data_IF_282880596214
#
_entry.id   IF_282880596214
#
_cell.length_a   1.000
_cell.length_b   1.000
_cell.length_c   1.000
_cell.angle_alpha   90.00
_cell.angle_beta   90.00
_cell.angle_gamma   90.00
#
_symmetry.space_group_name_H-M   'P 1'
#
loop_
_entity.id
_entity.type
_entity.pdbx_description
1 polymer ?
#
# COMPACT_ATOMS: atom_id res chain seq x y z
N UNK A 1 -28.38 7.14 14.39
CA UNK A 1 -26.97 7.48 13.30
C UNK A 1 -25.97 8.12 14.44
N UNK A 2 -24.82 7.88 14.48
CA UNK A 2 -23.87 8.30 15.31
C UNK A 2 -21.97 9.44 14.47
N UNK A 3 -22.26 10.18 14.91
CA UNK A 3 -20.82 10.92 14.44
C UNK A 3 -19.76 10.39 15.58
N UNK A 4 -18.81 10.73 14.35
CA UNK A 4 -17.42 10.75 15.24
C UNK A 4 -16.48 11.42 14.59
N UNK A 5 -14.92 12.21 15.84
CA UNK A 5 -14.74 13.04 15.16
C UNK A 5 -13.23 13.20 16.19
N UNK A 6 -12.08 13.48 15.67
CA UNK A 6 -10.78 13.60 16.83
C UNK A 6 -10.76 15.02 17.08
N UNK A 7 -10.47 14.90 18.14
CA UNK A 7 -9.81 16.41 19.03
C UNK A 7 -8.02 16.26 19.61
N UNK A 8 -7.77 16.97 19.13
CA UNK A 8 -6.21 17.23 18.82
C UNK A 8 -6.15 17.86 20.70
N UNK A 9 -5.32 17.43 21.50
CA UNK A 9 -5.33 17.32 23.03
C UNK A 9 -3.97 18.54 23.29
N UNK A 10 -3.32 18.81 22.50
CA UNK A 10 -1.96 19.62 22.43
C UNK A 10 -1.89 20.36 21.38
N UNK A 11 -3.33 20.79 21.17
CA UNK A 11 -3.73 22.35 20.75
C UNK A 11 -3.62 21.99 18.99
N UNK A 12 -3.56 20.47 18.67
CA UNK A 12 -3.01 20.72 17.27
C UNK A 12 -1.80 20.56 16.54
N UNK A 13 -0.83 21.54 17.80
CA UNK A 13 0.82 21.90 17.74
C UNK A 13 1.74 20.41 18.32
N UNK A 14 2.06 19.73 17.48
CA UNK A 14 2.89 18.09 17.87
C UNK A 14 3.99 18.93 18.45
N UNK A 15 4.86 20.20 18.93
CA UNK A 15 5.92 20.69 19.56
C UNK A 15 5.30 20.10 20.97
N UNK A 16 3.98 20.69 21.27
CA UNK A 16 3.51 20.43 22.54
C UNK A 16 3.64 19.36 23.19
N UNK A 17 4.14 19.19 24.43
CA UNK A 17 3.89 17.72 25.41
C UNK A 17 3.02 17.70 25.51
N UNK A 18 2.48 15.87 25.02
CA UNK A 18 1.00 15.38 25.75
C UNK A 18 1.33 13.37 25.51
N UNK A 19 0.78 13.58 26.70
CA UNK A 19 0.89 11.82 26.56
C UNK A 19 0.10 11.01 25.56
N UNK A 20 -1.22 11.38 25.51
CA UNK A 20 -2.56 11.76 24.52
C UNK A 20 -2.48 12.60 23.96
N UNK A 21 -2.06 12.30 22.31
CA UNK A 21 -2.29 13.40 21.41
C UNK A 21 -3.56 13.64 20.52
N UNK A 22 -4.42 12.75 20.48
CA UNK A 22 -5.84 13.04 20.08
C UNK A 22 -6.90 12.49 20.97
N UNK A 23 -8.64 12.51 20.67
CA UNK A 23 -9.33 12.20 21.54
C UNK A 23 -10.08 11.81 20.14
N UNK A 24 -10.59 9.84 19.96
CA UNK A 24 -12.05 10.25 19.10
C UNK A 24 -12.56 10.27 20.34
N UNK A 25 -14.01 11.39 19.77
CA UNK A 25 -14.94 11.47 20.40
C UNK A 25 -16.03 10.89 19.42
N UNK A 26 -17.43 10.44 20.07
CA UNK A 26 -18.64 9.94 19.74
C UNK A 26 -19.72 10.78 20.08
N UNK A 27 -20.84 11.14 19.05
CA UNK A 27 -22.17 11.71 19.64
C UNK A 27 -22.95 10.79 18.79
N UNK A 28 -24.15 10.03 19.36
CA UNK A 28 -24.91 9.80 19.15
C UNK A 28 -26.62 10.63 18.47
N UNK A 29 -27.14 10.03 18.13
CA UNK A 29 -28.56 10.57 17.50
C UNK A 29 -29.43 11.12 18.93
N UNK A 30 -30.30 12.04 18.82
CA UNK A 30 -30.13 13.09 18.17
C UNK A 30 -29.03 14.43 18.32
N UNK A 31 -27.82 14.09 18.35
CA UNK A 31 -26.69 14.58 18.32
C UNK A 31 -26.73 15.97 19.46
N UNK A 32 -27.32 16.36 20.29
CA UNK A 32 -27.92 17.16 21.41
C UNK A 32 -27.23 17.05 22.82
N UNK A 33 -26.68 15.53 23.00
CA UNK A 33 -26.13 15.18 24.08
C UNK A 33 -24.79 15.29 24.10
N UNK A 34 -24.06 15.57 25.73
CA UNK A 34 -22.76 15.67 25.58
C UNK A 34 -21.56 14.06 24.89
N UNK A 35 -20.87 14.66 23.86
CA UNK A 35 -20.24 14.19 23.63
C UNK A 35 -19.53 12.79 24.14
N UNK A 36 -19.12 11.54 24.34
CA UNK A 36 -18.64 10.69 24.68
C UNK A 36 -16.93 10.10 24.06
N UNK A 37 -15.97 10.11 24.98
CA UNK A 37 -14.87 9.82 24.60
C UNK A 37 -14.76 7.98 23.79
N UNK A 38 -14.46 8.00 22.70
CA UNK A 38 -14.65 6.42 22.09
C UNK A 38 -13.18 6.03 22.22
N UNK A 39 -12.05 6.76 22.13
CA UNK A 39 -11.05 6.18 22.34
C UNK A 39 -9.29 7.27 22.39
N UNK A 40 -8.99 7.35 23.51
CA UNK A 40 -7.89 7.89 23.42
C UNK A 40 -6.37 7.88 23.03
N UNK A 41 -5.74 8.18 22.18
CA UNK A 41 -4.87 8.34 21.26
C UNK A 41 -3.22 8.86 21.57
N UNK A 42 -2.17 8.09 21.76
CA UNK A 42 -0.72 8.53 21.92
C UNK A 42 -0.39 9.18 20.75
N UNK A 43 -0.89 8.76 19.56
CA UNK A 43 -0.12 9.69 18.24
C UNK A 43 -1.24 10.26 17.76
N UNK A 44 -1.55 10.30 16.39
CA UNK A 44 -2.56 11.65 15.54
C UNK A 44 -3.46 10.21 15.42
N UNK A 45 -4.71 10.71 15.26
CA UNK A 45 -5.43 9.98 14.66
C UNK A 45 -5.29 9.66 13.12
N UNK A 46 -4.99 8.76 12.39
CA UNK A 46 -5.36 8.72 10.75
C UNK A 46 -6.60 7.64 10.17
N UNK A 47 -7.09 7.73 11.01
CA UNK A 47 -8.49 6.89 9.90
C UNK A 47 -9.12 6.12 11.75
N UNK A 48 -10.70 5.75 10.90
CA UNK A 48 -11.36 4.93 12.08
C UNK A 48 -12.22 4.18 10.46
N UNK A 49 -12.26 2.27 11.04
CA UNK A 49 -13.36 1.88 9.65
C UNK A 49 -13.82 1.11 10.80
N UNK A 50 -15.27 1.07 10.39
CA UNK A 50 -16.00 -0.12 11.00
C UNK A 50 -16.57 -1.30 10.74
N UNK A 51 -16.91 -2.17 11.13
CA UNK A 51 -17.72 -3.43 10.88
C UNK A 51 -18.94 -3.47 10.71
N UNK A 52 -20.00 -3.95 10.38
CA UNK A 52 -21.18 -3.84 10.36
C UNK A 52 -22.32 -4.27 11.87
N UNK A 53 -21.31 -5.09 12.41
CA UNK A 53 -21.58 -5.09 14.16
C UNK A 53 -20.73 -4.04 14.81
N UNK A 54 -20.49 -2.81 14.14
CA UNK A 54 -19.61 -1.85 15.24
C UNK A 54 -18.64 -2.13 15.58
N UNK A 55 -17.74 -3.37 15.60
CA UNK A 55 -16.33 -2.85 15.98
C UNK A 55 -15.58 -2.01 15.30
N UNK A 56 -14.62 -1.77 15.87
CA UNK A 56 -13.66 -0.80 15.15
C UNK A 56 -12.29 -1.01 14.97
N UNK A 57 -11.38 -0.36 13.49
CA UNK A 57 -10.42 -0.53 13.53
C UNK A 57 -10.13 0.69 13.46
N UNK A 58 -8.91 1.15 15.03
CA UNK A 58 -8.85 3.12 14.96
C UNK A 58 -7.30 2.58 14.50
N UNK A 59 -6.76 3.40 13.42
CA UNK A 59 -5.54 3.59 13.41
C UNK A 59 -5.09 5.33 13.94
N UNK A 60 -3.87 5.05 14.52
CA UNK A 60 -3.02 6.02 14.95
C UNK A 60 -1.28 6.33 14.17
N UNK A 61 -0.60 7.43 14.33
CA UNK A 61 0.75 7.66 13.53
C UNK A 61 1.31 8.62 14.02
N UNK A 62 2.50 8.34 13.97
CA UNK A 62 3.31 9.54 14.86
C UNK A 62 4.42 9.55 13.95
N UNK A 63 4.46 10.62 12.74
CA UNK A 63 5.59 11.23 11.50
C UNK A 63 7.11 11.21 12.30
N UNK A 64 6.98 11.54 13.61
CA UNK A 64 8.21 11.77 14.19
C UNK A 64 9.38 10.61 14.59
N UNK A 65 8.64 9.54 15.30
CA UNK A 65 8.89 8.05 15.29
C UNK A 65 8.66 7.50 14.05
N UNK A 66 8.08 7.67 13.30
CA UNK A 66 7.16 6.84 11.88
C UNK A 66 6.78 5.73 12.31
N UNK A 67 5.99 5.80 13.39
CA UNK A 67 5.15 4.35 14.11
C UNK A 67 3.64 4.52 13.78
N UNK A 68 2.98 3.26 13.19
CA UNK A 68 1.51 3.53 12.95
C UNK A 68 1.17 2.29 13.95
N UNK A 69 -0.25 2.47 14.60
CA UNK A 69 -0.24 1.33 15.49
C UNK A 69 -2.36 1.47 14.73
N UNK A 70 -2.54 0.05 14.83
CA UNK A 70 -3.96 -0.11 14.51
C UNK A 70 -4.76 -0.81 15.55
N UNK A 71 -5.97 0.00 16.29
CA UNK A 71 -6.66 -0.41 17.39
C UNK A 71 -7.83 -1.29 17.34
N UNK A 72 -8.19 -2.44 17.78
CA UNK A 72 -9.73 -3.13 17.76
C UNK A 72 -10.22 -2.91 18.73
N UNK A 73 -11.24 -2.09 18.93
CA UNK A 73 -12.15 -1.43 20.10
C UNK A 73 -13.86 -1.36 19.74
N UNK A 74 -14.14 -1.27 20.27
CA UNK A 74 -16.12 -0.96 20.36
C UNK A 74 -16.16 0.35 21.61
N UNK A 75 -17.53 1.01 21.35
CA UNK A 75 -17.73 1.90 22.32
C UNK A 75 -17.88 0.99 23.62
N UNK A 76 -16.95 1.83 24.37
CA UNK A 76 -16.77 1.36 25.84
C UNK A 76 -16.36 0.01 26.42
N UNK A 77 -15.53 -0.34 25.48
CA UNK A 77 -14.91 -0.95 25.79
C UNK A 77 -13.21 -0.92 24.98
N UNK A 78 -12.33 -1.84 25.94
CA UNK A 78 -10.65 -1.60 26.20
C UNK A 78 -10.49 -1.88 24.71
N UNK A 79 -9.87 -1.30 24.10
CA UNK A 79 -9.02 -1.08 23.26
C UNK A 79 -8.03 -2.50 23.57
N UNK A 80 -8.19 -3.09 22.16
CA UNK A 80 -6.90 -3.91 21.73
C UNK A 80 -6.01 -3.72 20.68
N UNK A 81 -4.42 -3.73 21.01
CA UNK A 81 -3.82 -3.64 19.71
C UNK A 81 -3.46 -4.89 19.00
N UNK A 82 -3.54 -4.56 17.74
CA UNK A 82 -3.63 -5.25 16.14
C UNK A 82 -2.54 -5.21 15.48
N UNK A 83 -1.55 -3.81 15.53
CA UNK A 83 -1.26 -3.37 14.56
C UNK A 83 -0.02 -2.41 15.08
N UNK A 84 1.19 -2.59 15.39
CA UNK A 84 2.68 -1.77 16.07
C UNK A 84 3.47 -1.61 14.54
N UNK A 85 3.26 -1.06 14.13
CA UNK A 85 4.26 -1.02 12.75
C UNK A 85 5.16 0.43 12.91
N UNK A 86 6.43 0.18 11.85
CA UNK A 86 7.08 1.65 11.27
C UNK A 86 6.82 1.82 9.88
N UNK A 87 5.97 3.13 9.90
CA UNK A 87 5.54 3.13 8.84
C UNK A 87 6.43 3.47 6.87
N UNK A 88 7.68 2.97 7.73
CA UNK A 88 9.26 3.31 7.13
C UNK A 88 9.00 1.52 6.27
N UNK A 89 8.94 0.40 7.20
CA UNK A 89 9.19 -0.83 6.81
C UNK A 89 7.95 -1.41 5.98
N UNK A 90 8.29 -1.42 4.66
CA UNK A 90 7.41 -1.81 3.16
C UNK A 90 7.37 -3.19 3.45
N UNK A 91 8.60 -4.05 3.67
CA UNK A 91 8.50 -5.65 3.96
C UNK A 91 7.59 -6.07 4.88
N UNK A 92 7.59 -5.62 6.35
CA UNK A 92 7.13 -6.03 7.52
C UNK A 92 5.52 -5.33 7.18
N UNK A 93 5.08 -4.43 5.95
CA UNK A 93 3.66 -4.25 5.87
C UNK A 93 2.85 -5.00 5.85
N UNK A 94 2.11 -4.95 6.52
CA UNK A 94 0.52 -6.16 6.75
C UNK A 94 -0.75 -5.74 5.56
N UNK A 95 -0.23 -4.64 4.94
CA UNK A 95 -1.49 -4.23 3.89
C UNK A 95 -2.16 -3.57 4.64
N UNK A 96 -3.24 -3.29 4.24
CA UNK A 96 -4.65 -2.68 4.36
C UNK A 96 -5.72 -3.21 4.33
N UNK A 97 -6.94 -3.25 5.87
CA UNK A 97 -7.96 -3.66 5.57
C UNK A 97 -9.09 -3.31 4.49
N UNK A 98 -9.82 -4.37 3.62
CA UNK A 98 -10.61 -4.36 2.85
C UNK A 98 -11.87 -4.01 3.34
N UNK A 99 -12.73 -2.96 2.44
CA UNK A 99 -13.71 -2.68 2.85
C UNK A 99 -15.06 -2.55 1.75
N UNK A 100 -16.08 -3.06 2.22
CA UNK A 100 -17.40 -2.94 0.86
C UNK A 100 -18.20 -1.63 1.16
N UNK A 101 -18.74 -1.49 -0.23
CA UNK A 101 -19.67 -0.18 0.06
C UNK A 101 -21.23 -0.39 1.32
N UNK A 102 -21.68 0.00 1.80
CA UNK A 102 -22.74 -0.09 2.45
C UNK A 102 -23.41 1.14 2.90
N UNK A 103 -25.05 1.23 3.14
CA UNK A 103 -25.67 2.31 2.91
C UNK A 103 -25.84 3.98 3.42
N UNK A 104 -24.56 3.75 4.20
CA UNK A 104 -23.88 4.71 5.17
C UNK A 104 -22.17 4.81 4.71
N UNK A 105 -21.90 4.20 3.85
CA UNK A 105 -20.56 4.33 3.51
C UNK A 105 -19.57 3.22 3.54
N UNK A 106 -18.06 3.56 3.87
CA UNK A 106 -17.67 2.07 3.66
C UNK A 106 -17.66 1.39 5.00
N UNK A 107 -17.66 -0.24 5.05
CA UNK A 107 -17.37 -0.80 6.39
C UNK A 107 -16.66 -2.03 5.98
N UNK A 108 -15.98 -2.26 7.03
CA UNK A 108 -14.60 -3.44 7.01
C UNK A 108 -15.56 -4.41 6.10
N UNK A 109 -14.89 -5.41 5.83
CA UNK A 109 -14.98 -6.47 4.77
C UNK A 109 -14.54 -7.46 5.62
N UNK A 110 -15.66 -8.17 6.15
CA UNK A 110 -15.63 -9.15 7.04
C UNK A 110 -15.85 -10.97 6.18
N UNK A 111 -15.70 -11.80 6.50
CA UNK A 111 -15.85 -13.23 6.37
C UNK A 111 -16.80 -13.47 7.11
N UNK A 112 -18.22 -14.32 5.97
CA UNK A 112 -19.52 -14.23 6.29
C UNK A 112 -19.88 -14.97 7.83
N UNK A 113 -19.49 -15.32 8.48
CA UNK A 113 -19.43 -15.83 10.41
C UNK A 113 -18.94 -14.93 10.95
N UNK A 114 -17.95 -13.60 10.21
CA UNK A 114 -17.96 -12.31 11.24
C UNK A 114 -16.46 -12.22 11.84
N UNK A 115 -15.73 -13.40 11.48
CA UNK A 115 -14.40 -14.29 13.00
C UNK A 115 -13.37 -13.48 11.57
N UNK A 116 -13.29 -13.16 10.54
CA UNK A 116 -12.16 -12.55 10.08
C UNK A 116 -12.71 -11.54 8.93
N UNK A 117 -11.37 -10.80 9.03
CA UNK A 117 -11.32 -9.37 8.08
C UNK A 117 -10.32 -9.84 6.84
N UNK A 118 -10.06 -9.34 5.91
CA UNK A 118 -9.66 -9.58 4.62
C UNK A 118 -8.36 -7.97 4.68
N UNK A 119 -7.21 -8.42 4.36
CA UNK A 119 -6.07 -7.16 4.32
C UNK A 119 -5.64 -7.33 2.25
N UNK A 120 -5.46 -6.28 2.04
CA UNK A 120 -4.38 -6.65 0.72
C UNK A 120 -3.59 -5.76 0.74
N UNK A 121 -2.32 -5.87 0.41
CA UNK A 121 -1.03 -5.00 0.38
C UNK A 121 0.04 -5.16 -0.68
N UNK A 122 0.63 -3.92 -0.83
CA UNK A 122 1.94 -4.63 -1.43
C UNK A 122 3.07 -5.56 -2.03
N UNK A 123 3.08 -6.68 -1.01
CA UNK A 123 3.62 -7.19 -0.68
C UNK A 123 5.31 -6.95 -1.19
N UNK A 124 5.52 -5.65 -0.40
CA UNK A 124 6.97 -5.05 -1.32
C UNK A 124 8.19 -6.21 -0.51
N UNK A 125 9.13 -6.35 -1.21
CA UNK A 125 9.80 -7.35 -0.86
C UNK A 125 11.50 -7.08 -1.46
N UNK A 126 12.32 -8.02 -0.89
CA UNK A 126 14.02 -7.80 -2.03
C UNK A 126 13.88 -8.14 -3.72
N UNK A 127 12.74 -8.57 -3.82
CA UNK A 127 12.54 -8.98 -5.62
C UNK A 127 11.61 -7.52 -6.13
N UNK A 128 11.23 -6.76 -5.46
CA UNK A 128 10.08 -5.93 -5.52
C UNK A 128 8.57 -6.76 -4.64
N UNK A 129 7.65 -5.06 -5.52
CA UNK A 129 6.70 -5.59 -5.14
C UNK A 129 5.76 -6.64 -5.61
N UNK A 130 5.01 -7.42 -4.65
CA UNK A 130 4.17 -9.10 -5.12
C UNK A 130 2.86 -8.46 -4.54
N UNK A 131 1.81 -7.86 -5.40
CA UNK A 131 0.55 -7.70 -4.41
C UNK A 131 -0.16 -8.90 -3.62
N UNK A 132 -0.44 -9.22 -2.71
CA UNK A 132 -1.58 -10.03 -1.61
C UNK A 132 -2.93 -9.48 -0.96
N UNK A 133 -3.46 -10.77 -0.98
CA UNK A 133 -4.56 -10.70 -0.42
C UNK A 133 -4.54 -12.13 0.90
N UNK A 134 -4.74 -11.36 2.38
CA UNK A 134 -4.90 -12.36 3.48
C UNK A 134 -6.21 -12.22 4.04
N UNK A 135 -6.34 -13.36 4.51
CA UNK A 135 -7.21 -13.31 5.93
C UNK A 135 -7.38 -13.45 7.23
N UNK A 136 -7.36 -12.37 7.69
CA UNK A 136 -6.92 -11.66 9.28
C UNK A 136 -8.25 -12.64 10.00
N UNK A 137 -7.94 -13.59 10.74
CA UNK A 137 -8.50 -14.30 12.15
C UNK A 137 -8.62 -13.17 13.74
N UNK A 138 -9.35 -12.61 13.74
CA UNK A 138 -9.83 -11.44 14.51
C UNK A 138 -9.46 -12.50 15.69
N UNK A 139 -9.56 -13.43 16.28
CA UNK A 139 -9.58 -13.95 17.87
C UNK A 139 -7.62 -14.19 18.01
N UNK A 140 -7.08 -15.08 17.09
CA UNK A 140 -5.28 -15.68 16.92
C UNK A 140 -5.07 -14.21 16.42
N UNK A 141 -5.22 -13.26 16.00
CA UNK A 141 -4.67 -12.56 15.03
C UNK A 141 -3.22 -12.73 13.99
N UNK A 142 -3.67 -13.63 13.59
CA UNK A 142 -2.94 -14.74 12.33
C UNK A 142 -3.69 -14.53 11.24
N UNK A 143 -2.50 -14.49 10.29
CA UNK A 143 -2.95 -14.37 8.43
C UNK A 143 -3.04 -15.01 8.34
N UNK A 144 -3.56 -15.81 7.13
CA UNK A 144 -3.62 -16.91 5.98
C UNK A 144 -3.84 -16.42 4.39
N UNK A 145 -2.95 -16.51 3.76
CA UNK A 145 -2.62 -16.43 2.27
C UNK A 145 -3.40 -16.60 1.37
N UNK A 146 -4.72 -15.49 0.74
CA UNK A 146 -5.34 -16.32 -0.34
C UNK A 146 -4.92 -15.76 -1.58
N UNK A 147 -4.42 -14.83 -1.80
CA UNK A 147 -3.55 -14.30 -3.21
C UNK A 147 -2.62 -13.82 -2.87
N UNK A 148 -1.63 -14.35 -3.41
CA UNK A 148 0.13 -13.73 -3.90
C UNK A 148 0.17 -13.37 -5.16
N UNK A 149 0.51 -12.51 -5.89
CA UNK A 149 0.86 -12.13 -7.25
C UNK A 149 2.64 -12.79 -7.89
N UNK A 150 2.36 -13.47 -8.63
CA UNK A 150 3.96 -14.41 -9.29
C UNK A 150 4.26 -14.06 -10.10
N UNK A 151 5.66 -13.88 -10.11
CA UNK A 151 6.60 -13.69 -11.43
C UNK A 151 5.76 -14.55 -12.94
N UNK A 152 5.47 -13.87 -13.82
CA UNK A 152 6.21 -12.72 -14.09
C UNK A 152 5.00 -11.83 -14.80
N UNK A 153 3.86 -11.95 -13.51
CA UNK A 153 3.25 -11.02 -13.68
C UNK A 153 2.87 -9.93 -12.56
N UNK A 154 2.10 -8.52 -12.44
CA UNK A 154 2.04 -7.54 -11.18
C UNK A 154 0.56 -8.18 -11.48
N UNK A 155 0.01 -8.71 -10.48
CA UNK A 155 -1.70 -8.60 -10.04
C UNK A 155 -1.91 -7.53 -9.07
N UNK A 156 -2.52 -6.76 -9.09
CA UNK A 156 -2.59 -5.49 -7.94
C UNK A 156 -4.35 -6.29 -7.68
N UNK A 157 -4.68 -6.13 -6.36
CA UNK A 157 -5.92 -6.56 -5.89
C UNK A 157 -6.78 -5.46 -6.04
N UNK A 158 -8.54 -5.76 -6.53
CA UNK A 158 -9.04 -4.86 -7.17
C UNK A 158 -9.92 -4.92 -5.92
N UNK A 159 -10.74 -5.94 -6.30
CA UNK A 159 -11.79 -6.24 -5.32
C UNK A 159 -11.94 -7.66 -4.45
N UNK A 160 -12.24 -7.88 -3.87
CA UNK A 160 -12.49 -9.80 -2.86
C UNK A 160 -14.20 -9.45 -3.19
N UNK A 161 -14.77 -10.46 -4.09
CA UNK A 161 -16.31 -10.72 -4.36
C UNK A 161 -16.42 -11.78 -3.48
N UNK A 162 -18.17 -12.19 -3.93
CA UNK A 162 -18.59 -13.41 -3.23
C UNK A 162 -18.08 -13.77 -2.02
N UNK A 163 -18.40 -13.54 -0.94
CA UNK A 163 -18.06 -13.73 0.48
C UNK A 163 -16.60 -13.90 0.37
N UNK A 164 -15.69 -13.67 -0.02
CA UNK A 164 -14.33 -13.79 -0.09
C UNK A 164 -13.75 -14.85 -1.14
N UNK A 165 -14.58 -15.10 -2.00
CA UNK A 165 -14.29 -16.72 -3.07
C UNK A 165 -13.73 -16.27 -4.17
N UNK A 166 -14.08 -15.01 -4.46
CA UNK A 166 -13.66 -14.83 -6.07
C UNK A 166 -12.95 -13.08 -5.72
N UNK A 167 -11.90 -13.18 -6.64
CA UNK A 167 -10.70 -12.36 -6.45
C UNK A 167 -10.78 -11.53 -8.01
N UNK A 168 -11.27 -9.71 -7.71
CA UNK A 168 -10.97 -8.84 -8.70
C UNK A 168 -9.58 -8.80 -8.73
N UNK A 169 -8.51 -9.03 -10.26
CA UNK A 169 -7.02 -8.72 -9.95
C UNK A 169 -7.09 -7.30 -11.17
N UNK A 170 -6.42 -6.50 -11.03
CA UNK A 170 -6.01 -5.89 -12.57
C UNK A 170 -4.43 -6.33 -12.45
N UNK A 171 -4.13 -7.04 -13.63
CA UNK A 171 -2.91 -8.27 -14.13
C UNK A 171 -2.34 -7.18 -15.09
N UNK A 172 -0.83 -6.97 -14.93
CA UNK A 172 -0.03 -7.00 -16.32
C UNK A 172 1.17 -7.64 -16.14
N UNK A 173 1.64 -7.23 -17.10
CA UNK A 173 3.15 -7.66 -16.93
C UNK A 173 4.38 -6.48 -17.97
N UNK A 174 5.28 -6.92 -18.31
CA UNK A 174 6.45 -6.00 -19.11
C UNK A 174 5.95 -5.78 -20.12
N UNK A 175 5.31 -7.26 -20.77
CA UNK A 175 4.92 -6.62 -22.66
C UNK A 175 3.23 -6.99 -22.29
N UNK A 176 2.55 -7.38 -21.21
CA UNK A 176 0.90 -6.81 -21.74
C UNK A 176 0.18 -5.52 -20.41
N UNK A 177 -0.22 -4.95 -21.30
CA UNK A 177 -0.98 -3.77 -20.57
C UNK A 177 -1.69 -4.30 -19.46
N UNK A 178 -2.05 -3.50 -18.47
CA UNK A 178 -3.10 -3.42 -17.39
C UNK A 178 -4.93 -3.86 -17.75
N UNK A 179 -4.91 -5.47 -17.47
CA UNK A 179 -6.49 -5.66 -17.88
C UNK A 179 -6.89 -6.41 -16.77
N UNK A 180 -7.94 -6.35 -16.89
CA UNK A 180 -8.71 -7.16 -15.16
C UNK A 180 -9.50 -8.74 -15.73
N UNK A 181 -9.00 -9.48 -14.43
CA UNK A 181 -9.26 -10.66 -14.50
C UNK A 181 -9.92 -11.33 -13.22
N UNK A 182 -11.08 -12.23 -13.10
CA UNK A 182 -11.50 -12.27 -11.98
C UNK A 182 -11.23 -13.75 -11.33
N UNK A 183 -10.39 -14.24 -10.57
CA UNK A 183 -9.59 -15.35 -9.96
C UNK A 183 -11.14 -15.80 -8.96
N UNK A 184 -11.28 -17.34 -9.21
CA UNK A 184 -11.68 -18.24 -7.92
C UNK A 184 -10.36 -18.54 -7.15
N UNK A 185 -10.46 -18.43 -5.94
CA UNK A 185 -9.38 -18.26 -4.91
C UNK A 185 -9.37 -19.75 -4.84
N UNK A 186 -10.11 -20.95 -4.94
CA UNK A 186 -10.31 -22.22 -4.44
C UNK A 186 -10.28 -23.11 -5.50
N UNK A 187 -10.57 -23.02 -6.80
CA UNK A 187 -9.88 -23.74 -8.10
C UNK A 187 -8.93 -22.71 -8.76
N UNK A 188 -8.52 -21.71 -8.46
CA UNK A 188 -7.91 -20.81 -9.06
C UNK A 188 -7.53 -20.54 -10.78
N UNK A 189 -9.30 -21.52 -10.82
CA UNK A 189 -10.09 -20.93 -12.59
C UNK A 189 -9.74 -19.19 -12.64
N UNK A 190 -9.74 -18.58 -13.77
CA UNK A 190 -9.37 -18.00 -14.09
C UNK A 190 -10.46 -17.01 -15.05
N UNK A 191 -11.12 -15.94 -15.48
CA UNK A 191 -11.78 -15.48 -16.23
C UNK A 191 -11.49 -13.98 -16.54
N UNK A 192 -10.74 -14.01 -17.77
CA UNK A 192 -10.81 -12.47 -18.31
C UNK A 192 -11.99 -11.78 -18.78
N UNK A 193 -11.64 -10.56 -18.29
CA UNK A 193 -12.97 -9.80 -18.64
C UNK A 193 -12.79 -8.25 -19.48
N UNK A 194 -11.27 -7.70 -19.52
CA UNK A 194 -10.77 -7.22 -20.75
C UNK A 194 -9.92 -7.84 -21.16
N UNK A 195 -9.43 -6.51 -22.60
CA UNK A 195 -8.18 -7.21 -23.35
C UNK A 195 -8.27 -5.74 -24.11
N UNK A 196 -7.23 -4.99 -22.92
CA UNK A 196 -6.84 -3.87 -23.50
C UNK A 196 -5.28 -3.94 -24.17
N UNK A 197 -5.13 -3.36 -25.10
CA UNK A 197 -3.79 -3.55 -25.99
C UNK A 197 -2.92 -2.43 -26.07
N UNK A 198 -2.08 -2.46 -26.04
CA UNK A 198 -0.90 -2.06 -25.60
C UNK A 198 -0.93 -0.44 -26.68
N UNK A 199 -1.18 0.64 -25.88
CA UNK A 199 -1.58 2.05 -26.73
C UNK A 199 0.04 2.16 -27.62
N UNK A 200 0.98 1.98 -27.21
CA UNK A 200 2.21 2.14 -27.60
C UNK A 200 3.57 1.34 -28.07
N UNK A 201 2.97 0.63 -29.04
CA UNK A 201 3.91 -0.99 -29.09
C UNK A 201 5.27 -0.68 -29.62
N UNK A 202 5.16 0.43 -30.55
CA UNK A 202 6.57 1.06 -31.06
C UNK A 202 8.26 1.54 -29.93
N UNK A 203 7.62 1.77 -28.59
CA UNK A 203 8.46 2.12 -27.87
C UNK A 203 8.92 0.73 -27.44
N UNK A 204 8.76 -0.53 -27.17
CA UNK A 204 8.93 -1.58 -26.69
C UNK A 204 9.03 -2.15 -25.24
N UNK A 205 9.19 -2.96 -24.71
CA UNK A 205 9.42 -3.27 -23.67
C UNK A 205 10.38 -2.06 -22.86
N UNK A 206 10.13 -1.71 -21.65
CA UNK A 206 10.45 -0.63 -20.55
C UNK A 206 10.68 -1.59 -19.55
N UNK A 207 11.79 -2.65 -19.14
CA UNK A 207 12.25 -3.20 -18.19
C UNK A 207 13.22 -2.45 -17.54
N UNK A 208 13.12 -2.47 -15.82
CA UNK A 208 14.00 -1.64 -15.51
C UNK A 208 15.13 -2.32 -14.71
N UNK A 209 16.12 -2.44 -15.10
CA UNK A 209 17.36 -3.15 -13.82
C UNK A 209 17.17 -2.29 -12.29
N UNK A 210 16.99 -3.20 -11.31
CA UNK A 210 17.88 -2.35 -10.35
C UNK A 210 19.00 -2.26 -10.22
N UNK A 211 19.53 -1.04 -9.59
CA UNK A 211 20.69 -0.57 -9.64
C UNK A 211 20.81 -1.06 -7.85
N UNK A 212 21.90 -1.46 -7.19
CA UNK A 212 22.49 -1.36 -5.95
C UNK A 212 23.89 -0.75 -5.93
N UNK A 213 23.88 0.07 -5.09
CA UNK A 213 24.73 1.11 -4.45
C UNK A 213 25.25 1.69 -3.44
N UNK A 214 26.09 1.80 -2.97
CA UNK A 214 26.53 2.38 -1.64
C UNK A 214 26.81 3.88 -1.62
N UNK A 215 26.43 4.89 -0.46
CA UNK A 215 26.60 5.66 -0.12
C UNK A 215 27.92 6.18 0.68
N UNK A 216 28.99 7.08 0.57
CA UNK A 216 30.46 7.38 1.42
C UNK A 216 29.88 6.89 2.72
N UNK A 217 29.18 7.11 3.50
CA UNK A 217 28.92 6.65 4.93
C UNK A 217 28.26 4.88 4.79
N UNK A 218 28.44 4.28 3.69
CA UNK A 218 28.14 2.47 3.96
C UNK A 218 26.88 2.35 3.72
N UNK A 219 25.56 3.38 3.95
CA UNK A 219 24.21 3.42 3.77
C UNK A 219 24.49 2.49 1.66
N UNK A 220 23.54 1.42 1.85
CA UNK A 220 23.07 0.58 0.75
C UNK A 220 21.61 1.29 -0.06
N UNK A 221 21.96 1.67 -0.97
CA UNK A 221 20.77 2.42 -1.82
C UNK A 221 20.85 1.53 -3.24
N UNK A 222 19.22 2.31 -3.50
CA UNK A 222 19.12 1.65 -4.90
C UNK A 222 18.71 2.58 -5.88
N UNK A 223 17.84 2.34 -7.57
CA UNK A 223 17.94 3.06 -8.50
C UNK A 223 17.34 2.09 -9.35
N UNK A 224 16.28 2.66 -10.02
CA UNK A 224 15.93 1.86 -11.51
C UNK A 224 16.40 2.41 -12.54
N UNK A 225 17.22 1.87 -13.27
CA UNK A 225 17.50 2.21 -14.32
C UNK A 225 17.23 1.39 -15.75
N UNK A 226 16.65 2.25 -16.67
CA UNK A 226 16.04 1.69 -18.05
C UNK A 226 17.55 2.06 -19.16
N UNK A 227 17.05 1.52 -19.99
CA UNK A 227 18.30 1.65 -21.35
C UNK A 227 17.20 1.67 -22.13
N UNK A 228 18.24 2.18 -23.49
CA UNK A 228 17.23 2.32 -24.93
C UNK A 228 17.14 1.03 -25.39
N UNK A 229 16.25 1.19 -26.38
CA UNK A 229 16.00 -0.56 -27.08
C UNK A 229 16.83 -0.89 -27.83
N UNK A 230 17.42 -1.98 -27.49
CA UNK A 230 18.68 -2.70 -28.15
C UNK A 230 19.92 -2.03 -28.03
N UNK A 231 20.03 -1.52 -26.50
CA UNK A 231 21.50 -1.06 -26.27
C UNK A 231 22.12 -1.76 -26.08
N UNK A 232 23.62 -1.59 -25.86
CA UNK A 232 24.76 -2.95 -25.06
C UNK A 232 25.86 -1.99 -25.12
N UNK A 233 26.45 -2.30 -23.71
CA UNK A 233 27.63 -1.65 -23.51
C UNK A 233 28.77 -1.85 -24.44
N UNK A 234 28.53 -2.68 -25.67
CA UNK A 234 29.83 -2.79 -26.80
C UNK A 234 29.85 -1.41 -27.63
N UNK A 235 28.29 -0.62 -27.70
CA UNK A 235 27.92 0.81 -28.30
C UNK A 235 28.70 1.90 -26.92
N UNK A 236 29.23 2.03 -26.74
CA UNK A 236 30.10 2.64 -25.69
C UNK A 236 28.72 3.36 -24.07
N UNK A 237 29.63 4.86 -23.67
CA UNK A 237 28.79 5.38 -22.87
C UNK A 237 27.58 5.95 -23.14
N UNK A 238 26.20 6.22 -22.65
CA UNK A 238 24.76 6.75 -22.66
C UNK A 238 25.37 8.35 -21.74
N UNK A 239 24.47 9.34 -22.11
CA UNK A 239 24.03 10.02 -21.42
C UNK A 239 23.06 9.88 -20.42
N UNK A 240 23.27 9.89 -19.27
CA UNK A 240 21.90 9.60 -18.29
C UNK A 240 21.28 10.72 -18.03
N UNK A 241 19.93 10.84 -17.81
CA UNK A 241 18.59 11.31 -17.54
C UNK A 241 18.38 10.57 -15.77
N UNK A 242 18.67 11.61 -14.77
CA UNK A 242 18.61 11.47 -13.11
C UNK A 242 17.28 12.13 -13.03
N UNK A 243 15.83 10.65 -12.91
CA UNK A 243 15.16 11.50 -12.22
C UNK A 243 14.52 11.31 -10.70
N UNK A 244 14.57 12.02 -9.78
CA UNK A 244 14.64 12.02 -8.12
C UNK A 244 13.79 12.68 -8.15
N UNK A 245 13.16 11.85 -6.72
CA UNK A 245 12.63 12.60 -5.86
C UNK A 245 12.88 12.76 -4.42
N UNK A 246 13.40 13.91 -3.78
CA UNK A 246 13.98 13.42 -2.18
C UNK A 246 13.14 12.77 -1.45
N UNK A 247 12.90 11.54 -0.80
CA UNK A 247 13.22 10.95 0.22
C UNK A 247 13.80 10.62 1.60
N UNK A 248 13.43 11.21 2.82
CA UNK A 248 13.93 11.37 3.74
C UNK A 248 13.58 9.63 4.50
N UNK A 249 14.43 8.84 4.95
CA UNK A 249 14.60 8.09 6.17
C UNK A 249 14.95 7.81 6.98
N UNK A 250 14.26 7.18 8.53
CA UNK A 250 14.81 7.59 9.91
C UNK A 250 15.63 5.94 9.87
N UNK A 251 15.72 5.28 9.35
CA UNK A 251 17.09 4.07 9.20
C UNK A 251 17.76 3.47 7.99
N UNK A 252 18.63 3.36 7.83
CA UNK A 252 19.48 3.03 6.89
C UNK A 252 18.35 1.47 5.72
N UNK A 253 18.05 0.59 6.85
CA UNK A 253 17.29 -0.55 6.43
C UNK A 253 16.31 -0.10 5.56
N UNK A 254 15.43 0.62 5.74
CA UNK A 254 14.32 1.36 5.32
C UNK A 254 14.91 1.91 3.77
N UNK A 255 15.68 2.89 3.79
CA UNK A 255 16.11 3.47 2.48
C UNK A 255 17.03 1.73 1.41
N UNK A 256 17.40 1.20 2.18
CA UNK A 256 17.46 -0.02 1.00
C UNK A 256 16.54 -0.46 0.52
N UNK A 257 15.53 -0.73 1.35
CA UNK A 257 14.47 -1.62 0.21
C UNK A 257 13.83 -0.97 -0.85
N UNK A 258 13.25 -2.13 -1.60
CA UNK A 258 13.43 -1.85 -3.14
C UNK A 258 11.77 -0.97 -3.17
N UNK A 259 11.81 -0.44 -3.91
CA UNK A 259 10.41 0.06 -4.42
C UNK A 259 9.55 -0.14 -5.69
N UNK A 260 8.06 -0.77 -5.35
CA UNK A 260 7.32 -1.16 -7.21
C UNK A 260 8.39 -2.27 -7.65
N UNK A 261 7.38 -2.78 -8.68
CA UNK A 261 7.73 -3.89 -9.10
C UNK A 261 8.42 -4.06 -10.88
N UNK A 262 9.30 -5.08 -10.72
CA UNK A 262 10.16 -5.07 -12.22
C UNK A 262 8.96 -5.62 -13.04
N UNK A 263 7.89 -6.31 -12.66
CA UNK A 263 6.66 -6.99 -14.03
C UNK A 263 5.59 -6.10 -14.22
N UNK A 264 5.84 -4.60 -14.06
CA UNK A 264 4.46 -3.36 -14.12
C UNK A 264 5.10 -3.33 -15.85
N UNK A 265 3.93 -2.97 -16.28
CA UNK A 265 3.72 -2.76 -16.97
C UNK A 265 4.18 -0.62 -17.71
N UNK A 266 4.74 -0.27 -18.47
CA UNK A 266 5.37 1.01 -18.23
C UNK A 266 4.78 1.60 -19.74
N UNK A 267 3.60 3.04 -19.14
CA UNK A 267 3.67 3.47 -19.99
C UNK A 267 3.42 4.51 -20.03
N UNK A 268 4.30 5.17 -20.87
CA UNK A 268 4.82 6.70 -20.85
C UNK A 268 3.68 7.72 -20.57
N UNK A 269 3.28 9.03 -20.67
CA UNK A 269 2.08 9.70 -20.87
C UNK A 269 2.48 11.01 -21.20
N UNK A 270 2.09 11.69 -21.56
CA UNK A 270 2.46 13.24 -21.30
C UNK A 270 3.83 13.53 -21.62
N UNK A 271 4.13 14.71 -20.68
CA UNK A 271 5.98 14.93 -20.63
C UNK A 271 6.79 13.96 -19.88
N UNK A 272 6.59 12.94 -19.97
CA UNK A 272 7.50 11.81 -19.62
C UNK A 272 8.83 11.64 -20.34
N UNK A 273 9.49 11.81 -18.91
CA UNK A 273 11.17 11.18 -18.99
C UNK A 273 11.57 10.31 -19.91
N UNK A 274 10.78 9.65 -20.00
CA UNK A 274 11.01 8.09 -20.39
C UNK A 274 11.03 7.87 -22.10
N UNK A 275 10.37 9.33 -22.87
CA UNK A 275 10.63 9.53 -23.78
C UNK A 275 12.00 9.64 -24.29
N UNK A 276 13.01 10.55 -23.22
CA UNK A 276 14.52 9.91 -23.71
C UNK A 276 15.02 9.44 -23.66
N UNK A 277 14.61 8.02 -23.69
CA UNK A 277 15.20 6.72 -24.17
C UNK A 277 14.99 6.30 -25.56
N UNK A 278 13.75 7.25 -26.47
CA UNK A 278 14.23 7.08 -28.17
C UNK A 278 14.97 8.19 -28.66
N UNK A 279 15.40 8.97 -27.64
CA UNK A 279 16.80 9.82 -27.94
C UNK A 279 18.11 8.87 -27.63
N UNK A 280 18.13 8.09 -27.30
CA UNK A 280 19.62 7.36 -27.06
C UNK A 280 20.24 7.77 -25.44
N UNK A 281 19.11 8.43 -24.23
CA UNK A 281 19.41 8.23 -23.24
C UNK A 281 19.07 7.24 -22.46
N UNK A 282 19.97 7.27 -21.37
CA UNK A 282 19.67 5.94 -20.10
C UNK A 282 18.89 7.01 -19.10
N UNK A 283 17.91 6.33 -18.60
CA UNK A 283 17.17 7.25 -17.56
C UNK A 283 17.56 6.48 -16.12
N UNK A 284 17.88 6.67 -15.13
CA UNK A 284 18.25 6.27 -13.17
C UNK A 284 17.26 7.30 -12.38
N UNK A 285 15.90 6.16 -12.39
CA UNK A 285 14.76 6.37 -11.92
C UNK A 285 14.46 6.90 -10.16
N UNK A 286 14.13 6.99 -9.53
CA UNK A 286 13.79 6.87 -8.59
C UNK A 286 15.01 6.64 -7.42
N UNK A 287 16.50 7.22 -8.06
CA UNK A 287 17.23 6.79 -7.41
C UNK A 287 17.36 7.13 -5.68
N UNK A 288 17.59 6.30 -4.87
CA UNK A 288 17.26 7.20 -3.56
C UNK A 288 19.15 7.58 -2.73
N UNK A 289 18.67 8.67 -2.10
CA UNK A 289 19.83 9.63 -2.14
C UNK A 289 20.98 9.88 -0.27
#
# INVERSE_FOLDING_TARGET
STLLWAEAKDQGDPRNPASRRDAVMMLGEPFTGTPLTFLELEYRHAGTEFTADGTAMVTERWNKTRRTRTWRTRAGAAPELVFDLSSEDRYAAPGSFLTVSSTFGSILQASTDGKSLYLAGLGASSEGDRPFVDRYDQATKKTTRLFHSTAPRYEAPVALLDAGRTLLVRRESVTEPPNYVVVDLASKAETRLTDFKDPSPELGELKPEVLRYKRNDGVELTAKMYLPRGYTKAQGSLPFLLWAYPREFQSAQAAAQITGSPYRFQRPQGASHMFLLTLGYGILDDPTM
#
